data_IF_896873722745
#
_entry.id   IF_896873722745
#
_cell.length_a   1.000
_cell.length_b   1.000
_cell.length_c   1.000
_cell.angle_alpha   90.00
_cell.angle_beta   90.00
_cell.angle_gamma   90.00
#
_symmetry.space_group_name_H-M   'P 1'
#
loop_
_entity.id
_entity.type
_entity.pdbx_description
1 polymer ?
#
# COMPACT_ATOMS: atom_id res chain seq x y z
N UNK A 1 -8.40 -17.06 12.29
CA UNK A 1 -9.27 -16.46 11.83
C UNK A 1 -9.94 -17.82 11.08
N UNK A 2 -11.13 -18.26 11.23
CA UNK A 2 -11.96 -19.15 10.64
C UNK A 2 -12.12 -18.65 9.10
N UNK A 3 -11.75 -19.66 8.15
CA UNK A 3 -11.92 -18.94 6.77
C UNK A 3 -13.36 -18.38 6.20
N UNK A 4 -14.31 -19.94 6.98
CA UNK A 4 -16.05 -19.26 6.19
C UNK A 4 -16.45 -17.90 6.79
N UNK A 5 -15.49 -17.19 8.28
CA UNK A 5 -16.15 -15.83 8.20
C UNK A 5 -15.24 -14.58 7.20
N UNK A 6 -14.58 -15.24 7.14
CA UNK A 6 -13.54 -14.02 5.96
C UNK A 6 -14.12 -14.12 4.73
N UNK A 7 -14.55 -15.65 4.17
CA UNK A 7 -14.60 -15.65 3.08
C UNK A 7 -16.04 -14.70 2.56
N UNK A 8 -16.96 -15.07 3.75
CA UNK A 8 -18.14 -14.05 3.83
C UNK A 8 -18.15 -12.22 3.90
N UNK A 9 -16.86 -11.85 4.68
CA UNK A 9 -16.61 -11.16 4.69
C UNK A 9 -16.07 -10.39 3.74
N UNK A 10 -14.94 -10.51 2.90
CA UNK A 10 -13.92 -10.28 1.38
C UNK A 10 -15.67 -10.14 0.31
N UNK A 11 -16.73 -10.33 0.23
CA UNK A 11 -17.76 -10.29 -0.36
C UNK A 11 -18.68 -9.94 0.04
N UNK A 12 -18.72 -9.33 0.97
CA UNK A 12 -20.13 -8.25 1.48
C UNK A 12 -19.89 -6.76 1.22
N UNK A 13 -20.80 -5.80 1.21
CA UNK A 13 -21.04 -5.14 0.41
C UNK A 13 -20.43 -3.92 1.28
N UNK A 14 -19.37 -4.01 2.72
CA UNK A 14 -19.01 -3.35 3.36
C UNK A 14 -17.56 -3.70 2.79
N UNK A 15 -16.80 -4.38 2.88
CA UNK A 15 -15.60 -4.26 2.44
C UNK A 15 -15.83 -4.24 0.56
N UNK A 16 -16.79 -4.43 -0.27
CA UNK A 16 -16.50 -3.70 -1.39
C UNK A 16 -16.54 -2.02 -1.54
N UNK A 17 -17.68 -1.79 -0.70
CA UNK A 17 -17.04 0.04 -0.72
C UNK A 17 -16.07 0.54 0.09
N UNK A 18 -15.29 -0.57 0.76
CA UNK A 18 -14.00 0.13 1.71
C UNK A 18 -12.68 0.03 0.03
N UNK A 19 -12.71 -1.40 -0.14
CA UNK A 19 -11.68 -1.32 -0.78
C UNK A 19 -11.93 -0.76 -2.56
N UNK A 20 -13.10 -0.39 -2.94
CA UNK A 20 -13.44 0.81 -4.46
C UNK A 20 -12.88 1.85 -3.94
N UNK A 21 -13.35 2.23 -2.59
CA UNK A 21 -12.83 3.81 -2.45
C UNK A 21 -11.09 4.28 -1.76
N UNK A 22 -10.84 2.65 -1.50
CA UNK A 22 -9.43 3.13 -1.37
C UNK A 22 -8.59 2.88 -2.62
N UNK A 23 -8.79 1.57 -3.08
CA UNK A 23 -8.20 1.98 -4.81
C UNK A 23 -8.10 2.69 -5.73
N UNK A 24 -9.56 3.70 -5.69
CA UNK A 24 -10.01 5.26 -6.03
C UNK A 24 -8.53 5.95 -5.63
N UNK A 25 -8.60 6.36 -4.16
CA UNK A 25 -7.20 7.19 -3.69
C UNK A 25 -6.27 7.16 -3.53
N UNK A 26 -5.80 5.61 -4.64
CA UNK A 26 -4.68 4.69 -4.37
C UNK A 26 -4.46 3.84 -5.25
N UNK A 27 -3.81 3.65 -6.58
CA UNK A 27 -3.68 3.41 -8.10
C UNK A 27 -2.39 2.78 -8.02
N UNK A 28 -1.06 2.25 -6.69
CA UNK A 28 -0.07 1.98 -6.72
C UNK A 28 0.38 1.12 -5.78
N UNK A 29 1.34 -0.18 -6.08
CA UNK A 29 1.33 -0.95 -5.01
C UNK A 29 2.36 -0.71 -3.97
N UNK A 30 2.15 -0.55 -2.79
CA UNK A 30 2.62 -0.36 -1.57
C UNK A 30 4.10 -0.79 -1.56
N UNK A 31 4.43 -1.89 -1.94
CA UNK A 31 5.65 -2.42 -2.15
C UNK A 31 6.70 -2.27 -3.08
N UNK A 32 5.84 -1.64 -4.31
CA UNK A 32 6.39 -1.28 -5.69
C UNK A 32 5.58 0.20 -5.92
N UNK A 33 6.10 1.45 -5.82
CA UNK A 33 5.02 2.56 -5.50
C UNK A 33 4.89 3.00 -7.48
N UNK A 34 6.06 2.64 -8.38
CA UNK A 34 5.91 2.23 -10.00
C UNK A 34 4.64 1.47 -10.19
N UNK A 35 4.35 0.55 -9.41
CA UNK A 35 3.62 -0.28 -10.05
C UNK A 35 2.13 -0.20 -9.95
N UNK A 36 1.33 0.45 -11.00
CA UNK A 36 -0.14 0.77 -10.65
C UNK A 36 -0.63 -0.33 -10.92
N UNK A 37 -2.11 -0.61 -10.04
CA UNK A 37 -2.40 -1.61 -9.48
C UNK A 37 -3.75 -1.57 -11.04
N UNK A 38 -3.85 -2.17 -11.60
CA UNK A 38 -4.80 -2.51 -12.69
C UNK A 38 -5.93 -2.78 -12.03
N UNK A 39 -7.15 -1.55 -12.95
CA UNK A 39 -8.23 -1.97 -13.19
C UNK A 39 -8.48 -2.74 -14.55
N UNK A 40 -9.19 -3.86 -14.42
CA UNK A 40 -9.86 -4.56 -15.02
C UNK A 40 -10.94 -3.95 -15.55
N UNK A 41 -11.54 -4.22 -17.10
CA UNK A 41 -12.81 -3.77 -17.72
C UNK A 41 -13.90 -4.25 -16.52
N UNK A 42 -14.17 -5.36 -15.82
CA UNK A 42 -15.19 -5.82 -14.87
C UNK A 42 -14.74 -5.41 -13.06
N UNK A 43 -14.33 -4.31 -13.60
CA UNK A 43 -13.36 -3.14 -12.03
C UNK A 43 -12.12 -3.98 -11.76
N UNK A 44 -11.83 -3.17 -9.84
CA UNK A 44 -10.40 -3.87 -9.42
C UNK A 44 -10.40 -5.23 -8.56
N UNK A 45 -9.18 -5.76 -8.99
CA UNK A 45 -9.14 -7.31 -8.68
C UNK A 45 -9.39 -7.42 -7.66
N UNK A 46 -9.75 -8.79 -6.66
CA UNK A 46 -9.45 -8.97 -5.50
C UNK A 46 -8.53 -9.72 -4.69
N UNK A 47 -7.33 -8.88 -5.39
CA UNK A 47 -6.00 -8.93 -5.08
C UNK A 47 -5.50 -8.11 -4.76
N UNK A 48 -6.09 -6.74 -5.20
CA UNK A 48 -5.33 -5.49 -5.04
C UNK A 48 -5.19 -4.98 -3.17
N UNK A 49 -5.62 -5.30 -2.45
CA UNK A 49 -5.58 -5.32 -1.16
C UNK A 49 -5.77 -6.39 -0.17
N UNK A 50 -4.34 -6.38 0.28
CA UNK A 50 -3.78 -7.12 1.16
C UNK A 50 -3.72 -6.93 2.67
N UNK A 51 -4.51 -8.33 3.48
CA UNK A 51 -4.52 -7.64 4.78
C UNK A 51 -3.11 -8.37 5.48
N UNK A 52 -2.57 -7.39 6.35
CA UNK A 52 -1.21 -7.55 7.05
C UNK A 52 -1.61 -8.30 8.60
N UNK A 53 -2.85 -8.12 8.65
CA UNK A 53 -3.42 -9.13 9.95
C UNK A 53 -4.86 -8.90 10.24
N UNK A 54 -5.41 -10.17 11.06
CA UNK A 54 -7.02 -9.92 10.57
C UNK A 54 -7.64 -10.38 12.22
N UNK A 55 -7.06 -9.28 13.32
CA UNK A 55 -7.81 -8.70 14.04
C UNK A 55 -8.88 -7.80 14.25
N UNK A 56 -8.88 -6.99 12.92
CA UNK A 56 -9.24 -5.88 12.97
C UNK A 56 -10.21 -6.00 11.86
N UNK A 57 -10.39 -7.35 11.76
CA UNK A 57 -11.32 -7.67 10.37
C UNK A 57 -12.96 -7.23 10.54
N UNK A 58 -13.50 -5.89 9.51
CA UNK A 58 -14.76 -5.04 9.36
C UNK A 58 -14.39 -4.05 9.99
N UNK A 59 -13.13 -3.50 10.66
CA UNK A 59 -13.04 -2.08 11.34
C UNK A 59 -11.53 -1.94 10.40
N UNK A 60 -10.78 -2.32 9.73
CA UNK A 60 -9.88 -2.43 9.09
C UNK A 60 -9.16 -0.70 8.80
N UNK A 61 -8.17 -0.44 9.13
CA UNK A 61 -7.96 0.69 8.80
C UNK A 61 -6.67 0.81 7.33
N UNK A 62 -6.89 1.21 6.17
CA UNK A 62 -5.92 1.50 5.29
C UNK A 62 -4.78 1.83 5.54
N UNK A 63 -3.15 1.36 5.02
CA UNK A 63 -2.27 1.42 5.47
C UNK A 63 -1.39 0.82 6.87
N UNK A 64 -2.36 0.40 7.92
CA UNK A 64 -2.24 -0.44 9.03
C UNK A 64 -2.35 -2.16 9.24
N UNK A 65 -3.95 -1.96 8.71
CA UNK A 65 -4.24 -3.67 8.63
C UNK A 65 -4.31 -3.82 7.36
N UNK A 66 -4.46 -3.03 6.21
CA UNK A 66 -4.75 -3.39 4.83
C UNK A 66 -3.68 -2.53 3.90
N UNK A 67 -3.07 -3.21 3.34
CA UNK A 67 -1.88 -2.32 2.23
C UNK A 67 -2.33 -2.90 0.67
N UNK A 68 -2.71 -1.61 -0.17
CA UNK A 68 -2.26 -2.12 -1.81
C UNK A 68 -1.43 -3.03 -2.34
N UNK A 69 -1.36 -3.68 -2.92
CA UNK A 69 -0.50 -4.76 -2.89
C UNK A 69 -1.27 -5.40 -4.86
N UNK A 70 -0.09 -5.07 -5.74
CA UNK A 70 -0.16 -5.69 -7.08
C UNK A 70 -0.70 -7.49 -6.92
N UNK A 71 -1.00 -8.03 -8.25
CA UNK A 71 -1.24 -9.52 -7.63
C UNK A 71 0.04 -10.34 -8.07
N UNK A 72 1.19 -9.72 -8.46
CA UNK A 72 2.92 -10.32 -8.39
C UNK A 72 3.13 -10.45 -6.81
N UNK A 73 2.86 -8.67 -6.11
CA UNK A 73 3.45 -9.17 -5.14
C UNK A 73 2.76 -9.48 -3.70
N UNK A 74 1.42 -9.61 -3.72
CA UNK A 74 0.98 -10.41 -3.37
C UNK A 74 0.87 -11.85 -2.82
N UNK A 75 0.53 -12.62 -4.27
CA UNK A 75 0.76 -14.02 -4.36
C UNK A 75 2.16 -14.52 -4.28
N UNK A 76 3.33 -13.96 -4.97
CA UNK A 76 4.32 -14.29 -5.07
C UNK A 76 5.32 -14.26 -4.05
N UNK A 77 5.45 -12.66 -3.71
CA UNK A 77 6.11 -12.35 -2.38
C UNK A 77 5.67 -13.20 -1.30
N UNK A 78 4.23 -11.75 -0.58
CA UNK A 78 3.78 -12.57 0.98
C UNK A 78 3.28 -13.46 0.80
N UNK A 79 2.51 -14.30 -0.20
CA UNK A 79 1.83 -15.60 0.14
C UNK A 79 2.96 -16.47 -0.95
N UNK A 80 3.81 -15.91 -1.52
CA UNK A 80 4.49 -17.08 -2.13
C UNK A 80 5.80 -17.20 -1.06
N UNK A 81 6.98 -16.99 -1.63
CA UNK A 81 8.10 -17.08 -0.76
C UNK A 81 8.80 -16.42 0.50
N UNK A 82 7.59 -15.39 0.87
CA UNK A 82 7.99 -14.83 2.22
C UNK A 82 6.94 -16.21 3.67
N UNK A 83 6.17 -16.87 2.57
CA UNK A 83 4.89 -17.61 3.51
C UNK A 83 5.45 -19.01 3.44
N UNK A 84 6.58 -19.21 2.27
CA UNK A 84 6.91 -20.70 1.74
C UNK A 84 5.59 -21.08 1.38
N UNK A 85 4.69 -20.58 0.26
CA UNK A 85 3.94 -21.19 -0.28
C UNK A 85 2.77 -21.33 0.42
N UNK A 86 2.62 -20.95 1.71
CA UNK A 86 1.82 -21.31 3.28
C UNK A 86 0.60 -19.92 3.17
N UNK A 87 -0.86 -20.61 3.04
CA UNK A 87 -1.81 -19.71 2.92
C UNK A 87 -1.74 -19.15 4.83
N UNK A 88 -2.30 -18.30 4.70
CA UNK A 88 -2.20 -17.37 6.23
C UNK A 88 -3.07 -18.62 7.47
N UNK A 89 -3.98 -19.59 7.03
CA UNK A 89 -4.28 -20.40 7.95
C UNK A 89 -3.97 -21.49 8.10
N UNK A 90 -2.78 -21.63 7.12
CA UNK A 90 -1.71 -23.24 7.23
C UNK A 90 -0.37 -22.61 7.94
N UNK A 91 -0.16 -21.16 8.51
CA UNK A 91 0.79 -20.58 9.36
C UNK A 91 0.53 -20.99 10.42
N UNK A 92 1.68 -21.44 11.63
CA UNK A 92 1.39 -21.43 13.05
C UNK A 92 1.40 -20.21 13.53
N UNK A 93 2.02 -19.14 13.10
CA UNK A 93 2.35 -17.60 12.98
C UNK A 93 1.95 -16.87 12.01
N UNK A 94 0.90 -16.11 11.73
CA UNK A 94 0.93 -15.44 10.89
C UNK A 94 0.52 -13.85 11.21
N UNK A 95 0.80 -12.57 11.14
CA UNK A 95 2.15 -12.70 10.20
C UNK A 95 3.30 -13.28 10.14
N UNK A 96 4.27 -14.32 9.78
CA UNK A 96 5.26 -14.59 9.89
C UNK A 96 5.95 -13.32 10.14
N UNK A 97 7.77 -13.47 10.82
CA UNK A 97 8.86 -12.37 10.68
C UNK A 97 8.89 -12.27 9.45
N UNK A 98 9.36 -12.91 8.05
CA UNK A 98 9.52 -12.12 7.00
C UNK A 98 8.15 -11.25 6.73
N UNK A 99 7.05 -11.77 6.43
CA UNK A 99 6.23 -11.06 6.69
C UNK A 99 5.64 -9.68 6.86
N UNK A 100 6.03 -9.94 8.25
CA UNK A 100 5.89 -8.52 9.04
C UNK A 100 7.23 -7.64 8.55
N UNK A 101 8.30 -7.69 8.56
CA UNK A 101 9.28 -6.80 7.86
C UNK A 101 8.83 -6.50 6.24
N UNK A 102 8.23 -7.38 5.75
CA UNK A 102 7.12 -6.99 4.54
C UNK A 102 6.33 -5.79 4.45
N UNK A 103 5.54 -5.88 5.67
CA UNK A 103 4.58 -5.06 6.20
C UNK A 103 5.07 -4.04 6.30
N UNK A 104 6.26 -3.78 6.91
CA UNK A 104 6.62 -2.37 7.41
C UNK A 104 7.45 -2.07 6.18
N UNK A 105 7.75 -2.59 5.49
CA UNK A 105 8.29 -1.84 4.24
C UNK A 105 7.18 -1.43 3.24
N UNK A 106 6.34 -2.21 3.35
CA UNK A 106 4.64 -1.19 2.18
C UNK A 106 4.70 -0.28 2.94
N UNK A 107 4.73 0.17 4.57
CA UNK A 107 4.15 1.33 4.90
C UNK A 107 5.59 2.47 4.68
N UNK A 108 6.37 1.81 4.61
CA UNK A 108 7.92 2.95 4.51
C UNK A 108 7.73 3.38 3.44
N UNK A 109 7.65 2.76 2.17
CA UNK A 109 7.69 3.37 1.15
C UNK A 109 6.81 4.32 0.71
N UNK A 110 5.47 4.07 1.45
CA UNK A 110 3.85 5.13 1.03
C UNK A 110 4.73 6.70 1.91
N UNK A 111 5.14 6.00 3.58
CA UNK A 111 5.67 7.34 3.61
C UNK A 111 7.18 8.24 2.85
N UNK A 112 7.97 7.49 2.70
CA UNK A 112 8.81 8.08 2.07
C UNK A 112 7.97 8.52 0.53
N UNK A 113 7.13 8.13 -0.04
CA UNK A 113 6.42 8.94 -1.39
C UNK A 113 6.16 9.72 -0.86
N UNK A 114 4.76 10.26 0.13
CA UNK A 114 4.63 11.26 0.61
C UNK A 114 5.56 11.95 1.37
N UNK A 115 6.73 12.02 1.98
CA UNK A 115 7.83 12.87 2.33
C UNK A 115 8.39 13.39 0.88
N UNK A 116 9.00 12.67 -0.21
CA UNK A 116 9.67 13.19 -1.79
C UNK A 116 8.37 14.28 -2.17
N UNK A 117 7.14 14.04 -2.19
CA UNK A 117 6.29 14.93 -2.43
C UNK A 117 5.94 16.43 -2.11
N UNK A 118 6.22 15.73 -0.09
CA UNK A 118 6.82 17.70 0.33
C UNK A 118 7.63 17.81 0.03
N UNK A 119 9.04 17.30 -0.05
CA UNK A 119 10.42 17.69 0.16
C UNK A 119 10.41 18.68 -1.30
N UNK A 120 10.13 17.87 -2.80
CA UNK A 120 10.46 18.75 -3.97
C UNK A 120 9.57 20.06 -4.00
N UNK A 121 8.40 20.14 -3.55
CA UNK A 121 7.90 21.73 -3.76
C UNK A 121 8.49 22.55 -3.31
N UNK A 122 9.27 22.13 -1.46
CA UNK A 122 9.92 23.04 -1.02
C UNK A 122 11.28 22.93 -1.41
N UNK A 123 11.89 22.30 -1.85
CA UNK A 123 13.49 22.32 -2.60
C UNK A 123 13.30 23.56 -3.52
N UNK A 124 12.55 23.42 -4.88
CA UNK A 124 11.95 23.93 -6.27
C UNK A 124 11.72 25.61 -5.71
N UNK A 125 10.69 25.41 -4.90
CA UNK A 125 10.78 26.93 -3.91
C UNK A 125 11.70 27.40 -3.23
N UNK A 126 12.72 27.10 -2.81
CA UNK A 126 14.40 27.32 -1.79
C UNK A 126 14.95 27.66 -3.36
N UNK A 127 15.14 27.04 -4.27
CA UNK A 127 16.24 26.96 -5.34
C UNK A 127 15.63 28.30 -6.14
N UNK A 128 14.25 28.66 -6.68
CA UNK A 128 13.55 29.37 -7.17
C UNK A 128 13.74 30.87 -6.28
N UNK A 129 14.10 31.00 -5.31
CA UNK A 129 14.10 32.03 -4.26
C UNK A 129 15.25 32.75 -4.20
N UNK A 130 16.71 31.68 -4.14
CA UNK A 130 17.45 32.28 -3.96
C UNK A 130 17.70 32.94 -5.53
N UNK A 131 17.45 32.32 -6.37
CA UNK A 131 17.78 32.29 -7.98
C UNK A 131 17.35 33.89 -8.06
N UNK A 132 16.18 34.32 -7.30
CA UNK A 132 15.87 36.01 -7.60
C UNK A 132 16.44 36.72 -6.48
N UNK A 133 17.43 36.10 -5.99
CA UNK A 133 18.25 37.40 -4.71
C UNK A 133 19.39 37.43 -5.44
N UNK A 134 20.12 36.59 -6.09
CA UNK A 134 21.39 36.54 -7.07
C UNK A 134 20.86 37.32 -8.31
N UNK A 135 19.87 37.17 -8.97
CA UNK A 135 19.25 38.45 -9.97
C UNK A 135 19.59 39.48 -9.36
N UNK A 136 18.74 39.86 -8.28
CA UNK A 136 18.47 40.93 -8.39
C UNK A 136 20.44 41.53 -7.29
N UNK A 137 21.17 40.81 -7.04
CA UNK A 137 22.46 41.53 -6.31
C UNK A 137 23.41 41.30 -7.79
N UNK A 138 23.41 40.97 -8.82
CA UNK A 138 23.82 41.11 -10.00
C UNK A 138 23.63 42.24 -10.63
N UNK A 139 22.44 42.92 -10.23
CA UNK A 139 21.86 44.41 -11.05
C UNK A 139 22.03 45.49 -10.11
N UNK A 140 22.19 45.56 -9.12
CA UNK A 140 22.68 46.44 -8.27
C UNK A 140 24.47 46.37 -8.22
#
# INVERSE_FOLDING_TARGET
MKPKVYSKYIRSKEWLGKHSKWLKSFNHCAAFPFLHLGKSSRGYHRYNMHHTHYKTLGDERLWWDVVPLSLFAHKHIVHGVLSLYKRPSQQKVYPNLLQRLFHAWCRLTILLVWFWWLLLPVTLMLAWKANQSGVLDFLK
#
